data_IF_443078753700
#
_entry.id   IF_443078753700
#
_cell.length_a   1.000
_cell.length_b   1.000
_cell.length_c   1.000
_cell.angle_alpha   90.00
_cell.angle_beta   90.00
_cell.angle_gamma   90.00
#
_symmetry.space_group_name_H-M   'P 1'
#
loop_
_entity.id
_entity.type
_entity.pdbx_description
1 polymer ?
#
# COMPACT_ATOMS: atom_id res chain seq x y z
N UNK A 1 6.26 5.88 15.05
CA UNK A 1 6.24 7.30 14.34
C UNK A 1 5.07 7.75 14.55
N UNK A 2 5.44 9.15 14.88
CA UNK A 2 5.47 10.51 15.26
C UNK A 2 4.51 11.23 14.49
N UNK A 3 5.07 10.99 13.31
CA UNK A 3 4.55 11.69 11.81
C UNK A 3 2.98 11.50 11.75
N UNK A 4 2.55 10.63 11.60
CA UNK A 4 1.27 10.51 11.61
C UNK A 4 0.00 10.92 12.79
N UNK A 5 0.11 10.22 14.07
CA UNK A 5 -0.33 11.15 15.40
C UNK A 5 -0.59 12.70 14.93
N UNK A 6 0.84 13.33 14.89
CA UNK A 6 1.09 14.93 14.70
C UNK A 6 0.18 15.39 13.52
N UNK A 7 -0.13 14.60 12.28
CA UNK A 7 -0.62 15.22 11.25
C UNK A 7 -2.39 14.95 11.67
N UNK A 8 -2.77 14.19 12.12
CA UNK A 8 -4.05 13.77 12.67
C UNK A 8 -4.47 14.16 13.81
N UNK A 9 -3.46 14.80 14.36
CA UNK A 9 -3.96 15.97 15.52
C UNK A 9 -4.41 15.15 16.91
N UNK A 10 -3.45 14.27 17.01
CA UNK A 10 -4.11 13.30 18.32
C UNK A 10 -2.99 11.71 17.77
N UNK A 11 -2.92 10.92 19.06
CA UNK A 11 -2.60 9.50 18.84
C UNK A 11 -3.76 8.94 18.71
N UNK A 12 -3.20 7.15 18.15
CA UNK A 12 -4.00 5.99 17.61
C UNK A 12 -5.59 6.28 18.70
N UNK A 13 -4.67 6.12 20.00
CA UNK A 13 -5.76 5.86 21.43
C UNK A 13 -6.87 7.40 21.53
N UNK A 14 -6.12 8.28 21.20
CA UNK A 14 -7.28 9.69 21.38
C UNK A 14 -8.38 10.16 20.59
N UNK A 15 -7.96 9.49 19.33
CA UNK A 15 -8.80 10.41 17.85
C UNK A 15 -8.75 8.69 17.10
N UNK A 16 -9.14 7.75 17.70
CA UNK A 16 -9.15 6.30 16.96
C UNK A 16 -9.96 6.09 15.80
N UNK A 17 -10.80 7.23 15.67
CA UNK A 17 -12.38 7.38 14.38
C UNK A 17 -11.55 7.71 13.39
N UNK A 18 -10.38 8.63 13.44
CA UNK A 18 -9.63 9.70 12.42
C UNK A 18 -8.58 8.84 11.98
N UNK A 19 -7.92 7.64 12.80
CA UNK A 19 -7.09 6.82 12.28
C UNK A 19 -7.88 5.76 11.72
N UNK A 20 -9.09 5.34 11.97
CA UNK A 20 -9.72 4.32 10.89
C UNK A 20 -9.94 4.90 9.68
N UNK A 21 -10.84 6.48 9.47
CA UNK A 21 -11.04 6.77 8.32
C UNK A 21 -10.12 7.21 7.24
N UNK A 22 -9.04 7.77 8.25
CA UNK A 22 -7.44 7.79 7.46
C UNK A 22 -6.86 6.51 6.86
N UNK A 23 -7.21 5.19 7.13
CA UNK A 23 -6.61 3.97 6.76
C UNK A 23 -7.35 3.52 5.26
N UNK A 24 -6.88 3.52 4.36
CA UNK A 24 -7.09 3.28 3.35
C UNK A 24 -7.35 1.87 3.11
N UNK A 25 -7.09 0.88 3.50
CA UNK A 25 -7.43 -0.81 3.91
C UNK A 25 -9.15 -0.37 4.72
N UNK A 26 -9.35 0.18 5.09
CA UNK A 26 -10.91 0.16 5.30
C UNK A 26 -11.86 0.68 4.49
N UNK A 27 -11.25 1.00 3.34
CA UNK A 27 -12.16 1.42 2.39
C UNK A 27 -12.38 0.26 1.03
N UNK A 28 -11.52 -0.43 1.41
CA UNK A 28 -11.53 -1.66 0.29
C UNK A 28 -12.86 -2.25 -0.18
N UNK A 29 -13.59 -1.92 -1.43
CA UNK A 29 -14.85 -3.11 -1.23
C UNK A 29 -14.70 -3.51 -2.45
N UNK A 30 -16.13 -4.46 -2.94
CA UNK A 30 -15.64 -4.97 -4.57
C UNK A 30 -15.78 -3.92 -5.93
N UNK A 31 -16.25 -2.54 -5.24
CA UNK A 31 -16.19 -1.63 -6.50
C UNK A 31 -14.94 -1.10 -6.50
N UNK A 32 -13.91 -1.32 -5.80
CA UNK A 32 -12.18 -0.81 -6.10
C UNK A 32 -11.91 -1.28 -7.18
N UNK A 33 -11.19 -0.24 -7.95
CA UNK A 33 -10.35 -0.85 -9.50
C UNK A 33 -9.31 -1.75 -8.80
N UNK A 34 -8.57 -2.25 -9.91
CA UNK A 34 -7.87 -3.27 -9.33
C UNK A 34 -6.01 -2.23 -8.98
N UNK A 35 -5.15 -2.95 -8.08
CA UNK A 35 -4.54 -2.26 -7.63
C UNK A 35 -2.74 -3.16 -7.88
N UNK A 36 -2.18 -2.67 -8.10
CA UNK A 36 -0.54 -2.58 -8.24
C UNK A 36 0.30 -2.40 -7.00
N UNK A 37 0.60 -3.42 -6.15
CA UNK A 37 1.64 -2.72 -4.82
C UNK A 37 3.25 -3.15 -5.27
N UNK A 38 3.94 -2.02 -5.37
CA UNK A 38 5.41 -2.54 -5.33
C UNK A 38 6.17 -2.06 -3.51
N UNK A 39 6.89 -2.78 -2.96
CA UNK A 39 6.90 -2.73 -1.54
C UNK A 39 8.35 -3.17 -1.12
N UNK A 40 9.26 -2.33 -0.35
CA UNK A 40 10.58 -2.79 0.15
C UNK A 40 10.80 -3.89 1.11
N UNK A 41 11.23 -5.06 0.87
CA UNK A 41 10.85 -6.17 2.27
C UNK A 41 11.73 -5.79 3.80
N UNK A 42 12.65 -4.72 3.31
CA UNK A 42 13.46 -3.97 4.66
C UNK A 42 12.88 -2.64 5.21
N UNK A 43 11.48 -2.52 4.70
CA UNK A 43 11.40 -0.70 5.16
C UNK A 43 10.65 -0.69 6.39
N UNK A 44 11.92 0.05 7.26
CA UNK A 44 11.13 0.07 8.41
C UNK A 44 10.26 1.46 8.63
N UNK A 45 10.50 2.13 7.94
CA UNK A 45 9.62 3.23 7.65
C UNK A 45 7.71 3.43 7.05
N UNK A 46 7.86 2.73 6.23
CA UNK A 46 6.21 2.12 6.13
C UNK A 46 6.35 0.61 5.83
N UNK A 47 6.07 -0.24 7.17
CA UNK A 47 6.68 -1.59 7.33
C UNK A 47 5.66 -2.38 6.23
N UNK A 48 6.22 -3.28 5.50
CA UNK A 48 5.63 -4.27 4.37
C UNK A 48 4.32 -5.04 4.78
N UNK A 49 4.08 -5.25 6.16
CA UNK A 49 2.68 -5.55 6.42
C UNK A 49 1.61 -4.84 6.35
N UNK A 50 1.68 -3.35 5.58
CA UNK A 50 1.00 -2.68 5.33
C UNK A 50 -0.05 -3.13 4.04
N UNK A 51 1.26 -3.60 3.30
CA UNK A 51 1.47 -4.00 1.53
C UNK A 51 -0.03 -5.41 1.51
N UNK A 52 0.66 -6.45 2.89
CA UNK A 52 0.32 -7.36 3.33
C UNK A 52 -1.10 -7.58 3.62
N UNK A 53 -1.68 -6.51 4.56
CA UNK A 53 -3.15 -6.09 5.33
C UNK A 53 -3.89 -5.76 4.10
N UNK A 54 -3.41 -5.30 2.85
CA UNK A 54 -4.12 -4.32 1.63
C UNK A 54 -4.56 -5.78 0.97
N UNK A 55 -3.69 -6.37 0.39
CA UNK A 55 -3.70 -7.46 -0.13
C UNK A 55 -4.95 -8.57 0.26
N UNK A 56 -4.79 -8.45 1.48
CA UNK A 56 -5.84 -9.59 2.08
C UNK A 56 -7.37 -8.72 2.16
N UNK A 57 -7.39 -7.03 2.30
CA UNK A 57 -8.16 -6.45 1.88
C UNK A 57 -9.03 -6.48 0.74
N UNK A 58 -8.22 -6.35 -0.36
CA UNK A 58 -8.81 -7.04 -1.40
C UNK A 58 -8.92 -8.19 -1.81
N UNK A 59 -8.58 -9.26 -1.36
CA UNK A 59 -8.91 -10.67 -1.71
C UNK A 59 -9.92 -11.19 -0.99
N UNK A 60 -10.51 -10.41 0.57
CA UNK A 60 -11.46 -10.79 0.62
C UNK A 60 -12.82 -9.78 -0.24
N UNK A 61 -12.45 -8.47 -0.76
CA UNK A 61 -13.16 -7.57 -1.76
C UNK A 61 -13.39 -8.66 -3.14
N UNK A 62 -12.82 -10.40 -3.16
CA UNK A 62 -13.17 -10.88 -4.51
C UNK A 62 -12.88 -10.34 -5.73
N UNK A 63 -11.29 -9.72 -5.06
CA UNK A 63 -10.53 -8.54 -5.89
C UNK A 63 -9.03 -9.94 -6.34
N UNK A 64 -8.14 -9.19 -7.34
CA UNK A 64 -6.76 -10.38 -7.12
C UNK A 64 -5.87 -8.78 -7.36
N UNK A 65 -5.44 -8.57 -6.10
CA UNK A 65 -4.00 -7.83 -6.04
C UNK A 65 -3.08 -8.00 -6.13
N UNK A 66 -1.70 -7.30 -6.94
CA UNK A 66 -0.70 -7.54 -7.54
C UNK A 66 -0.03 -7.06 -6.23
N UNK A 67 0.93 -7.63 -5.57
CA UNK A 67 2.07 -6.99 -4.78
C UNK A 67 3.58 -7.56 -5.26
N UNK A 68 4.19 -7.10 -5.74
CA UNK A 68 5.48 -6.73 -6.10
C UNK A 68 6.88 -6.85 -5.12
N UNK A 69 7.42 -7.68 -4.55
CA UNK A 69 8.52 -7.85 -3.55
C UNK A 69 9.84 -7.08 -4.15
N UNK A 70 10.27 -5.84 -3.39
CA UNK A 70 11.90 -5.55 -3.68
C UNK A 70 12.28 -6.03 -2.91
N UNK A 71 13.15 -7.39 -2.61
CA UNK A 71 13.70 -7.87 -1.50
C UNK A 71 15.19 -7.31 -1.03
N UNK A 72 15.40 -6.86 0.56
CA UNK A 72 16.27 -6.52 1.00
C UNK A 72 16.23 -4.81 0.83
N UNK A 73 15.43 -4.01 0.15
CA UNK A 73 15.45 -2.76 -0.27
C UNK A 73 14.47 -2.28 1.02
N UNK A 74 14.87 -1.26 1.29
CA UNK A 74 15.04 0.39 2.99
C UNK A 74 13.55 0.64 2.06
N UNK A 75 13.06 1.83 2.93
CA UNK A 75 12.31 2.99 2.05
C UNK A 75 12.75 3.98 1.37
N UNK A 76 13.92 4.34 1.75
CA UNK A 76 15.20 5.28 0.68
C UNK A 76 15.36 4.54 -0.69
N UNK A 77 16.02 3.00 -0.23
CA UNK A 77 16.34 2.41 -1.53
C UNK A 77 15.30 2.37 -2.64
N UNK A 78 14.22 1.70 -1.78
CA UNK A 78 13.15 1.12 -2.67
C UNK A 78 12.88 2.56 -3.66
N UNK A 79 12.84 3.85 -2.82
CA UNK A 79 12.77 5.02 -4.29
C UNK A 79 13.56 5.03 -4.53
N UNK A 80 14.69 4.60 -4.29
CA UNK A 80 15.72 5.22 -5.74
C UNK A 80 16.39 4.60 -6.62
N UNK A 81 16.40 3.34 -6.10
CA UNK A 81 16.12 1.61 -7.01
C UNK A 81 15.12 0.85 -6.61
N UNK A 82 13.91 1.59 -7.30
CA UNK A 82 12.40 0.78 -7.96
C UNK A 82 13.12 -0.51 -9.27
N UNK A 83 14.15 -0.21 -9.66
CA UNK A 83 14.50 -0.95 -10.64
C UNK A 83 13.22 -1.15 -12.24
N UNK A 84 12.67 -2.02 -12.37
CA UNK A 84 11.37 -2.25 -13.00
C UNK A 84 10.35 -1.59 -12.59
N UNK A 85 10.04 -1.98 -11.19
CA UNK A 85 8.54 -1.40 -11.05
C UNK A 85 7.91 -0.78 -10.98
N UNK A 86 8.36 0.56 -11.15
CA UNK A 86 7.07 1.75 -12.34
C UNK A 86 7.12 1.04 -13.68
N UNK A 87 7.78 0.50 -14.23
CA UNK A 87 7.75 -0.13 -15.60
C UNK A 87 6.85 -1.08 -15.87
N UNK A 88 6.65 -2.06 -14.37
CA UNK A 88 5.61 -3.25 -14.28
C UNK A 88 4.52 -2.09 -13.80
N UNK A 89 4.31 -1.47 -13.37
CA UNK A 89 3.26 -0.44 -13.20
C UNK A 89 2.75 -0.27 -14.00
N UNK A 90 3.08 0.55 -14.85
CA UNK A 90 2.85 0.77 -16.42
C UNK A 90 1.97 -0.28 -16.86
N UNK A 91 2.67 -1.50 -17.12
CA UNK A 91 2.81 -2.51 -17.83
C UNK A 91 1.27 -2.97 -17.27
N UNK A 92 1.24 -2.99 -15.85
CA UNK A 92 -0.21 -3.64 -15.05
C UNK A 92 -1.77 -2.42 -15.69
N UNK A 93 -1.30 -0.93 -16.03
CA UNK A 93 -2.37 -0.18 -15.76
C UNK A 93 -2.61 -0.40 -17.57
N UNK A 94 -1.32 -0.47 -18.40
CA UNK A 94 -1.71 -0.77 -19.85
C UNK A 94 -2.87 -2.19 -20.21
N UNK A 95 -2.41 -3.13 -19.15
CA UNK A 95 -3.20 -4.94 -19.43
C UNK A 95 -4.40 -4.08 -18.81
N UNK A 96 -4.67 -3.33 -18.09
CA UNK A 96 -6.58 -2.83 -17.60
C UNK A 96 -7.61 -1.62 -18.26
N UNK A 97 -6.41 -0.67 -18.65
CA UNK A 97 -6.76 0.34 -20.17
C UNK A 97 -7.38 -0.08 -21.30
N UNK A 98 -6.83 -1.13 -22.01
CA UNK A 98 -6.49 -1.62 -22.69
C UNK A 98 -7.87 -2.58 -23.44
N UNK A 99 -8.88 -3.26 -22.21
CA UNK A 99 -10.01 -3.57 -22.19
C UNK A 99 -11.36 -3.05 -22.53
#
# INVERSE_FOLDING_TARGET
GDIVPKFLGGTKKQVPGLFRDASPVNHVTSSSPPIFIYQGTADDLVQPEHAVRMQAAYRKAGKDPQIHWMQGRSHVDGFLMSGTKVDEAIDFLDGIMKR
#
